data_IF_553145210936
#
_entry.id   IF_553145210936
#
_cell.length_a   1.000
_cell.length_b   1.000
_cell.length_c   1.000
_cell.angle_alpha   90.00
_cell.angle_beta   90.00
_cell.angle_gamma   90.00
#
_symmetry.space_group_name_H-M   'P 1'
#
loop_
_entity.id
_entity.type
_entity.pdbx_description
1 polymer ?
#
# COMPACT_ATOMS: atom_id res chain seq x y z
N UNK A 1 -3.96 18.49 -13.04
CA UNK A 1 -3.10 18.31 -13.28
C UNK A 1 -1.92 18.65 -12.15
N UNK A 2 -1.27 17.45 -11.83
CA UNK A 2 -0.27 17.28 -10.46
C UNK A 2 0.84 17.00 -11.25
N UNK A 3 1.86 17.65 -10.28
CA UNK A 3 3.47 17.62 -10.48
C UNK A 3 3.61 15.87 -9.62
N UNK A 4 4.33 14.77 -10.50
CA UNK A 4 4.46 13.64 -9.22
C UNK A 4 5.65 13.42 -9.67
N UNK A 5 6.04 12.36 -8.91
CA UNK A 5 8.13 12.15 -8.72
C UNK A 5 7.47 10.46 -9.56
N UNK A 6 8.42 10.20 -10.81
CA UNK A 6 8.41 9.17 -11.11
C UNK A 6 8.72 8.23 -10.80
N UNK A 7 8.39 6.80 -10.23
CA UNK A 7 9.02 5.89 -9.37
C UNK A 7 10.20 5.42 -10.29
N UNK A 8 10.78 5.54 -11.98
CA UNK A 8 11.39 4.66 -12.23
C UNK A 8 12.52 5.61 -12.69
N UNK A 9 12.29 6.44 -12.10
CA UNK A 9 13.62 7.99 -11.64
C UNK A 9 14.26 8.12 -10.19
N UNK A 10 15.61 7.67 -10.69
CA UNK A 10 16.87 7.06 -9.61
C UNK A 10 16.83 7.86 -8.01
N UNK A 11 16.37 9.64 -9.32
CA UNK A 11 16.78 10.66 -8.34
C UNK A 11 15.75 11.20 -7.60
N UNK A 12 14.76 10.49 -8.01
CA UNK A 12 13.26 10.53 -7.52
C UNK A 12 13.31 9.32 -6.44
N UNK A 13 13.92 8.34 -6.43
CA UNK A 13 13.81 7.21 -5.28
C UNK A 13 14.98 7.95 -4.16
N UNK A 14 16.03 8.38 -4.75
CA UNK A 14 16.90 8.87 -3.74
C UNK A 14 16.33 9.69 -3.05
N UNK A 15 15.54 10.97 -3.48
CA UNK A 15 15.02 12.14 -2.43
C UNK A 15 14.23 11.55 -1.78
N UNK A 16 13.16 10.18 -2.18
CA UNK A 16 12.13 9.54 -0.77
C UNK A 16 13.10 9.01 0.09
N UNK A 17 13.92 8.50 -0.10
CA UNK A 17 15.25 7.80 0.47
C UNK A 17 15.51 8.71 1.64
N UNK A 18 16.16 9.76 1.23
CA UNK A 18 16.28 10.78 2.16
C UNK A 18 15.82 11.47 2.55
N UNK A 19 14.34 11.69 2.58
CA UNK A 19 13.46 12.18 3.39
C UNK A 19 12.91 11.13 4.69
N UNK A 20 12.80 10.04 4.05
CA UNK A 20 12.66 8.55 5.35
C UNK A 20 13.76 8.65 6.14
N UNK A 21 15.59 9.03 5.78
CA UNK A 21 16.08 8.62 6.37
C UNK A 21 16.58 9.53 7.81
N UNK A 22 16.10 11.08 6.89
CA UNK A 22 15.84 12.30 7.65
C UNK A 22 14.99 11.58 9.34
N UNK A 23 13.50 11.33 8.66
CA UNK A 23 12.89 11.20 9.38
C UNK A 23 13.41 10.36 10.48
N UNK A 24 13.85 9.17 10.21
CA UNK A 24 14.30 8.23 11.23
C UNK A 24 15.04 8.67 12.16
N UNK A 25 16.39 9.35 11.60
CA UNK A 25 17.46 10.04 12.41
C UNK A 25 17.44 11.19 13.44
N UNK A 26 16.19 11.35 13.25
CA UNK A 26 15.50 13.02 13.81
C UNK A 26 14.71 12.86 14.33
N UNK A 27 13.70 12.13 14.68
CA UNK A 27 12.61 12.28 15.07
C UNK A 27 12.05 10.69 16.12
N UNK A 28 11.71 10.56 17.10
CA UNK A 28 11.49 9.74 17.78
C UNK A 28 10.05 8.67 17.31
N UNK A 29 10.63 8.28 16.50
CA UNK A 29 8.85 7.74 15.80
C UNK A 29 9.10 6.37 15.85
N UNK A 30 7.95 5.40 15.89
CA UNK A 30 7.84 3.79 16.14
C UNK A 30 7.62 3.44 14.64
N UNK A 31 7.57 3.90 13.77
CA UNK A 31 7.27 3.49 12.43
C UNK A 31 6.81 4.76 11.52
N UNK A 32 7.12 4.31 10.16
CA UNK A 32 6.82 5.33 8.86
C UNK A 32 6.30 4.34 8.16
N UNK A 33 5.01 4.96 7.69
CA UNK A 33 4.16 4.33 6.62
C UNK A 33 3.82 5.59 5.11
N UNK A 34 3.89 4.68 4.43
CA UNK A 34 3.33 4.38 3.04
C UNK A 34 2.12 4.65 2.94
N UNK A 35 1.45 5.36 1.99
CA UNK A 35 0.03 5.51 1.61
C UNK A 35 -0.12 4.96 0.15
N UNK A 36 -0.97 4.90 -0.22
CA UNK A 36 -1.19 4.05 -2.04
C UNK A 36 -1.13 4.79 -3.14
N UNK A 37 -0.28 5.88 -2.68
CA UNK A 37 -0.17 6.48 -4.16
C UNK A 37 1.16 5.93 -4.92
N UNK A 38 1.08 4.98 -5.21
CA UNK A 38 2.56 4.46 -6.50
C UNK A 38 2.68 5.29 -7.65
N UNK A 39 2.01 4.80 -9.08
CA UNK A 39 2.11 5.50 -10.20
C UNK A 39 0.68 6.11 -10.63
N UNK A 40 0.79 7.74 -10.87
CA UNK A 40 -0.19 8.45 -11.00
C UNK A 40 -1.22 8.66 -11.99
N UNK A 41 -0.68 6.96 -12.73
CA UNK A 41 -1.55 6.69 -13.91
C UNK A 41 -1.10 6.01 -14.57
N UNK A 42 -2.05 4.96 -15.45
CA UNK A 42 -1.46 4.08 -16.72
C UNK A 42 -0.75 4.50 -17.99
N UNK A 43 -1.08 5.54 -18.49
CA UNK A 43 -0.66 6.29 -19.34
C UNK A 43 0.19 6.15 -19.60
N UNK A 44 0.87 5.35 -20.97
CA UNK A 44 2.05 5.06 -21.23
C UNK A 44 2.96 6.08 -21.63
N UNK A 45 2.77 7.14 -22.00
CA UNK A 45 3.46 8.35 -22.29
C UNK A 45 3.87 9.14 -21.15
N UNK A 46 3.08 9.02 -19.81
CA UNK A 46 4.45 9.24 -18.51
C UNK A 46 5.50 9.19 -18.52
N UNK A 47 6.12 7.84 -18.72
CA UNK A 47 7.37 7.54 -18.29
C UNK A 47 8.05 6.67 -19.72
N UNK A 48 7.72 7.19 -20.74
CA UNK A 48 7.95 6.42 -22.08
C UNK A 48 9.25 7.18 -22.26
N UNK A 49 9.74 8.25 -22.13
CA UNK A 49 11.24 8.15 -22.17
C UNK A 49 12.52 7.27 -21.56
N UNK A 50 11.98 7.00 -20.00
CA UNK A 50 12.60 5.69 -19.12
C UNK A 50 12.34 4.64 -19.61
N UNK A 51 11.36 3.82 -20.22
CA UNK A 51 10.92 3.05 -20.44
C UNK A 51 12.25 2.63 -22.06
N UNK A 52 12.13 3.81 -22.80
CA UNK A 52 12.43 3.28 -23.87
C UNK A 52 14.11 3.07 -23.55
N UNK A 53 14.45 4.06 -22.96
CA UNK A 53 16.26 3.56 -22.56
C UNK A 53 16.25 2.69 -21.60
N UNK A 54 15.95 1.82 -21.38
CA UNK A 54 16.02 0.86 -20.95
C UNK A 54 15.64 -0.30 -21.78
N UNK A 55 14.81 -0.22 -22.68
CA UNK A 55 14.53 -0.71 -24.00
C UNK A 55 16.27 -1.02 -24.80
N UNK A 56 16.83 0.41 -24.89
CA UNK A 56 17.69 0.57 -25.73
C UNK A 56 19.46 -0.50 -24.96
N UNK A 57 19.08 0.27 -23.56
CA UNK A 57 20.18 -0.74 -22.81
C UNK A 57 20.43 -1.98 -22.43
N UNK A 58 19.64 -3.01 -22.80
CA UNK A 58 18.99 -4.14 -22.39
C UNK A 58 18.39 -4.73 -23.65
N UNK A 59 18.01 -4.18 -24.85
CA UNK A 59 18.03 -5.04 -26.26
C UNK A 59 16.10 -5.74 -25.35
N UNK A 60 15.22 -5.07 -26.61
CA UNK A 60 13.94 -5.71 -26.67
C UNK A 60 13.81 -7.04 -26.12
N UNK A 61 14.22 -7.70 -26.69
CA UNK A 61 14.44 -9.54 -26.20
C UNK A 61 14.60 -9.43 -24.90
N UNK A 62 15.30 -9.20 -24.16
CA UNK A 62 15.69 -9.21 -22.91
C UNK A 62 14.62 -8.05 -21.59
N UNK A 63 14.23 -7.34 -22.59
CA UNK A 63 13.63 -6.44 -21.77
C UNK A 63 12.06 -6.88 -21.50
N UNK A 64 11.35 -6.55 -19.73
CA UNK A 64 10.04 -6.67 -19.27
C UNK A 64 9.03 -6.15 -20.04
N UNK A 65 8.36 -6.35 -20.06
CA UNK A 65 7.03 -5.91 -20.67
C UNK A 65 6.75 -3.89 -19.48
N UNK A 66 6.34 -3.18 -19.99
CA UNK A 66 6.27 -2.07 -19.38
C UNK A 66 5.57 -2.40 -18.31
N UNK A 67 4.41 -2.99 -18.10
CA UNK A 67 3.44 -3.09 -16.71
C UNK A 67 4.31 -3.98 -15.74
N UNK A 68 5.14 -4.69 -16.00
CA UNK A 68 6.60 -5.56 -15.27
C UNK A 68 7.48 -4.83 -14.99
N UNK A 69 8.05 -4.06 -16.00
CA UNK A 69 8.97 -3.08 -15.51
C UNK A 69 8.35 -1.68 -14.66
N UNK A 70 7.19 -1.46 -14.61
CA UNK A 70 6.59 -0.12 -13.44
C UNK A 70 7.07 -1.15 -12.24
N UNK A 71 5.97 -1.63 -12.27
CA UNK A 71 5.96 -2.91 -11.26
C UNK A 71 6.82 -2.89 -10.39
N UNK A 72 8.57 -3.24 -11.33
CA UNK A 72 9.64 -3.54 -10.60
C UNK A 72 9.87 -2.57 -10.31
N UNK A 73 9.69 -1.10 -10.88
CA UNK A 73 10.49 0.17 -10.14
C UNK A 73 10.10 0.67 -9.01
N UNK A 74 8.53 0.54 -8.72
CA UNK A 74 7.80 0.62 -7.24
C UNK A 74 8.42 -0.34 -6.15
N UNK A 75 8.63 -2.07 -6.64
CA UNK A 75 9.39 -2.74 -5.95
C UNK A 75 10.68 -2.44 -5.40
N UNK A 76 11.61 -1.97 -6.39
CA UNK A 76 12.96 -1.14 -6.07
C UNK A 76 12.78 -0.04 -5.21
N UNK A 77 12.02 1.06 -5.26
CA UNK A 77 11.66 1.57 -4.23
C UNK A 77 11.41 1.37 -3.22
N UNK A 78 10.31 0.55 -2.84
CA UNK A 78 10.18 -0.21 -1.57
C UNK A 78 11.17 -1.01 -0.32
N UNK A 79 11.74 -1.56 -1.41
CA UNK A 79 12.75 -2.19 -1.02
C UNK A 79 13.81 -1.27 -0.27
N UNK A 80 14.12 -0.14 -1.48
CA UNK A 80 15.25 0.74 -1.04
C UNK A 80 14.81 1.53 0.57
N UNK A 81 13.39 1.80 0.38
CA UNK A 81 12.91 2.60 1.46
C UNK A 81 12.97 2.06 2.65
N UNK A 82 12.63 0.54 2.77
CA UNK A 82 12.88 -0.63 3.99
C UNK A 82 13.87 -0.20 4.23
N UNK A 83 15.20 -0.88 3.29
CA UNK A 83 16.61 -0.47 3.58
C UNK A 83 16.98 0.31 4.25
N UNK A 84 16.65 2.07 4.23
CA UNK A 84 17.30 2.53 4.60
C UNK A 84 16.76 3.10 6.26
N UNK A 85 15.53 2.81 5.92
CA UNK A 85 15.13 3.01 7.07
C UNK A 85 15.83 1.83 8.11
N UNK A 86 15.71 0.86 7.77
CA UNK A 86 16.58 -0.23 8.84
C UNK A 86 17.90 -0.22 9.07
N UNK A 87 18.45 0.79 8.32
CA UNK A 87 19.96 1.15 8.10
C UNK A 87 20.13 1.94 9.10
N UNK A 88 18.92 3.00 9.38
CA UNK A 88 18.99 4.30 10.74
C UNK A 88 18.99 3.34 11.98
N UNK A 89 17.61 2.99 11.83
CA UNK A 89 17.28 2.30 13.15
C UNK A 89 16.85 1.07 13.00
N UNK A 90 16.65 0.07 13.07
CA UNK A 90 16.32 -1.12 13.00
C UNK A 90 14.84 -1.98 13.79
N UNK A 91 14.31 -1.04 14.71
CA UNK A 91 13.32 -1.17 15.44
C UNK A 91 12.11 -0.13 15.24
N UNK A 92 12.26 0.78 14.24
CA UNK A 92 11.54 1.54 13.32
C UNK A 92 10.86 0.98 12.36
N UNK A 93 9.47 0.53 12.75
CA UNK A 93 9.07 -0.19 11.88
C UNK A 93 8.37 0.59 10.23
N UNK A 94 8.65 -0.51 9.39
CA UNK A 94 7.89 -0.02 8.04
C UNK A 94 6.28 -0.31 7.17
N UNK A 95 5.57 0.40 7.47
CA UNK A 95 4.16 -0.30 6.54
C UNK A 95 3.98 0.42 5.74
N UNK A 96 2.95 -0.18 5.15
CA UNK A 96 2.22 0.11 3.89
C UNK A 96 0.74 -0.02 3.68
N UNK A 97 0.05 1.14 3.46
CA UNK A 97 -1.67 1.17 3.37
C UNK A 97 -1.86 1.34 1.69
N UNK A 98 -1.78 0.16 1.35
CA UNK A 98 -2.66 -0.24 0.02
C UNK A 98 -3.81 0.17 -0.35
N UNK A 99 -4.66 0.34 -1.47
CA UNK A 99 -5.92 0.23 -1.24
C UNK A 99 -6.47 -1.13 -1.01
N UNK A 100 -8.24 -0.89 -0.45
CA UNK A 100 -8.38 -2.44 0.11
C UNK A 100 -8.59 -3.21 -0.80
N UNK A 101 -9.50 -3.14 -1.87
CA UNK A 101 -9.76 -3.99 -3.20
C UNK A 101 -8.73 -4.50 -3.51
N UNK A 102 -7.56 -5.39 -3.14
CA UNK A 102 -6.91 -5.56 -4.12
C UNK A 102 -6.14 -6.05 -5.21
N UNK A 103 -7.53 -6.06 -6.46
CA UNK A 103 -7.00 -5.68 -7.56
C UNK A 103 -7.19 -4.43 -7.87
N UNK A 104 -7.76 -3.26 -7.46
CA UNK A 104 -7.36 -1.89 -7.35
C UNK A 104 -5.68 -1.86 -7.49
N UNK A 105 -5.02 -2.74 -6.62
CA UNK A 105 -3.24 -2.21 -6.89
C UNK A 105 -2.71 -2.33 -7.91
N UNK A 106 -3.19 -3.11 -8.72
CA UNK A 106 -2.53 -3.35 -9.80
C UNK A 106 -2.44 -2.37 -11.03
N UNK A 107 -3.41 -1.62 -11.12
CA UNK A 107 -3.29 -0.27 -11.86
C UNK A 107 -2.24 0.91 -11.31
N UNK A 108 -2.20 0.54 -10.02
CA UNK A 108 -0.99 1.16 -9.61
C UNK A 108 0.64 0.82 -9.41
N UNK A 109 0.58 -0.29 -9.97
CA UNK A 109 1.87 -1.07 -10.25
C UNK A 109 2.27 -1.52 -8.88
N UNK A 110 1.08 -1.76 -7.68
CA UNK A 110 1.61 -1.87 -6.58
C UNK A 110 1.81 -3.68 -5.78
N UNK A 111 3.19 -4.10 -6.11
CA UNK A 111 2.70 -5.55 -6.16
C UNK A 111 2.67 -5.79 -4.52
N UNK A 112 1.67 -6.31 -4.18
CA UNK A 112 1.04 -6.34 -2.60
C UNK A 112 1.62 -7.30 -1.98
N UNK A 113 1.21 -8.75 -3.18
CA UNK A 113 0.99 -10.29 -2.93
C UNK A 113 2.48 -10.10 -2.49
N UNK A 114 3.28 -9.94 -3.33
CA UNK A 114 5.15 -9.73 -3.15
C UNK A 114 5.01 -8.86 -1.53
N UNK A 115 4.84 -8.13 -1.06
CA UNK A 115 4.98 -7.59 -0.20
C UNK A 115 4.50 -8.22 1.00
N UNK A 116 3.31 -8.60 1.29
CA UNK A 116 3.09 -9.61 2.08
C UNK A 116 4.02 -11.27 2.22
N UNK A 117 4.37 -11.49 1.46
CA UNK A 117 4.59 -12.92 0.96
C UNK A 117 6.60 -13.03 0.85
N UNK A 118 6.88 -11.75 0.94
CA UNK A 118 8.65 -11.78 0.91
C UNK A 118 8.79 -10.82 1.90
N UNK A 119 9.85 -10.80 2.15
CA UNK A 119 10.94 -10.45 3.23
C UNK A 119 11.50 -8.80 2.78
N UNK A 120 11.61 -7.90 3.54
CA UNK A 120 12.52 -6.71 2.45
C UNK A 120 11.92 -5.58 2.19
N UNK A 121 10.67 -5.47 2.27
CA UNK A 121 9.73 -4.76 1.81
C UNK A 121 8.83 -4.28 2.54
N UNK A 122 8.54 -4.52 3.72
CA UNK A 122 7.74 -4.34 4.62
C UNK A 122 7.41 -4.79 5.94
N UNK A 123 7.22 -4.34 7.10
CA UNK A 123 7.24 -5.20 8.48
C UNK A 123 5.53 -5.18 8.85
N UNK A 124 4.78 -4.47 8.20
CA UNK A 124 3.24 -4.39 7.79
C UNK A 124 2.52 -4.10 6.56
N UNK A 125 1.38 -4.74 6.78
CA UNK A 125 0.94 -3.96 5.36
C UNK A 125 -0.47 -3.67 6.09
N UNK A 126 -1.73 -2.61 6.32
CA UNK A 126 -2.22 -2.21 6.16
C UNK A 126 -3.78 -1.84 4.93
N UNK A 127 -4.17 -2.22 4.59
CA UNK A 127 -5.03 -2.00 3.33
C UNK A 127 -6.12 -1.09 4.06
N UNK A 128 -6.30 -0.61 2.98
CA UNK A 128 -7.97 0.35 3.26
C UNK A 128 -9.01 -0.53 2.78
N UNK A 129 -9.56 -0.90 3.71
CA UNK A 129 -11.24 -1.35 4.23
C UNK A 129 -11.61 -0.58 4.38
N UNK A 130 -12.33 0.55 3.80
CA UNK A 130 -13.09 1.79 4.06
C UNK A 130 -14.56 1.01 3.08
N UNK A 131 -14.80 -0.39 3.16
CA UNK A 131 -16.60 -0.92 2.72
C UNK A 131 -17.31 -0.71 3.97
N UNK A 132 -18.34 -0.71 3.59
CA UNK A 132 -19.33 -1.70 4.52
C UNK A 132 -19.60 -2.59 4.73
N UNK A 133 -20.05 -3.48 5.69
CA UNK A 133 -20.39 -5.16 5.83
C UNK A 133 -21.60 -5.19 5.05
N UNK A 134 -22.58 -4.22 4.32
CA UNK A 134 -23.65 -4.27 3.33
C UNK A 134 -22.86 -3.87 1.61
N UNK A 135 -21.62 -3.23 1.46
CA UNK A 135 -21.40 -3.04 0.40
C UNK A 135 -21.82 -3.45 -0.52
N UNK A 136 -22.36 -3.45 -1.70
CA UNK A 136 -23.29 -4.10 -2.75
C UNK A 136 -22.00 -4.56 -4.20
N UNK A 137 -21.12 -3.87 -3.67
CA UNK A 137 -19.50 -4.32 -4.63
C UNK A 137 -18.77 -5.18 -4.47
N UNK A 138 -18.55 -4.74 -2.83
CA UNK A 138 -17.49 -5.65 -1.90
C UNK A 138 -17.51 -5.57 -0.39
N UNK A 139 -18.22 -6.42 0.16
CA UNK A 139 -18.15 -6.27 1.39
C UNK A 139 -17.15 -6.24 2.26
N UNK A 140 -17.30 -5.45 3.27
CA UNK A 140 -16.21 -5.70 4.36
C UNK A 140 -15.55 -7.30 4.73
N UNK A 141 -16.26 -7.73 5.06
CA UNK A 141 -15.94 -8.87 5.15
C UNK A 141 -15.04 -9.98 3.66
N UNK A 142 -15.90 -9.63 2.83
CA UNK A 142 -14.91 -10.06 1.05
C UNK A 142 -13.93 -9.82 1.47
N UNK A 143 -13.66 -8.27 1.23
CA UNK A 143 -12.25 -7.43 0.91
C UNK A 143 -11.74 -8.39 2.40
N UNK A 144 -12.03 -8.08 3.63
CA UNK A 144 -10.85 -8.84 4.56
C UNK A 144 -10.80 -10.22 4.30
N UNK A 145 -11.37 -10.89 4.07
CA UNK A 145 -10.85 -12.70 3.52
C UNK A 145 -9.91 -12.46 2.32
N UNK A 146 -10.04 -11.88 1.18
CA UNK A 146 -9.00 -11.41 0.17
C UNK A 146 -7.86 -11.13 1.01
N UNK A 147 -7.57 -10.82 1.90
CA UNK A 147 -6.30 -9.91 2.21
C UNK A 147 -5.84 -11.18 3.32
N UNK A 148 -7.16 -12.03 4.38
CA UNK A 148 -6.09 -13.08 4.81
C UNK A 148 -6.02 -14.02 4.06
N UNK A 149 -6.37 -14.59 2.79
CA UNK A 149 -6.34 -15.38 2.23
C UNK A 149 -4.64 -15.47 1.59
N UNK A 150 -3.97 -14.43 2.01
CA UNK A 150 -2.46 -14.50 1.38
C UNK A 150 -1.68 -15.01 2.43
N UNK A 151 -0.61 -15.89 2.24
CA UNK A 151 0.20 -16.63 2.86
C UNK A 151 1.44 -15.78 3.24
N UNK A 152 1.08 -14.86 4.41
CA UNK A 152 1.88 -13.34 4.99
C UNK A 152 3.42 -14.23 5.49
N UNK A 153 4.31 -13.87 5.02
CA UNK A 153 5.68 -14.21 5.49
C UNK A 153 5.35 -13.74 7.30
N UNK A 154 6.04 -14.10 7.94
CA UNK A 154 5.88 -14.41 9.44
C UNK A 154 6.25 -13.47 10.09
N UNK A 155 6.94 -12.38 9.41
CA UNK A 155 7.66 -10.94 9.74
C UNK A 155 6.84 -10.04 9.47
N UNK A 156 5.96 -10.69 8.55
CA UNK A 156 5.05 -9.31 7.93
C UNK A 156 3.28 -9.55 8.52
N UNK A 157 3.21 -8.22 9.75
CA UNK A 157 1.71 -7.89 10.20
C UNK A 157 0.50 -7.45 9.33
N UNK A 158 -0.61 -7.96 9.52
CA UNK A 158 -1.89 -7.33 8.58
C UNK A 158 -2.28 -6.51 10.00
N UNK A 159 -2.51 -5.40 9.89
CA UNK A 159 -3.28 -4.27 10.29
C UNK A 159 -4.11 -4.01 9.39
N UNK A 160 -5.41 -3.68 9.57
CA UNK A 160 -6.16 -3.07 8.71
C UNK A 160 -6.60 -1.43 9.00
N UNK A 161 -7.15 -0.79 7.53
CA UNK A 161 -7.54 0.58 8.02
C UNK A 161 -9.17 1.01 7.87
N UNK A 162 -9.75 0.81 8.75
CA UNK A 162 -10.96 1.33 8.87
C UNK A 162 -11.21 3.22 8.41
N UNK A 163 -12.78 3.22 7.80
CA UNK A 163 -13.26 4.37 7.12
C UNK A 163 -13.89 5.18 8.01
N UNK A 164 -13.12 5.36 9.60
CA UNK A 164 -14.06 6.14 11.01
C UNK A 164 -14.55 7.13 10.06
N UNK A 165 -13.79 8.54 9.03
CA UNK A 165 -14.65 9.60 8.33
C UNK A 165 -16.08 9.04 7.80
N UNK A 166 -16.49 8.02 7.29
CA UNK A 166 -17.61 7.75 6.59
C UNK A 166 -18.76 7.12 7.80
N UNK A 167 -18.64 6.44 8.84
CA UNK A 167 -19.33 6.77 9.87
C UNK A 167 -20.50 8.23 10.53
N UNK A 168 -21.56 7.72 10.13
CA UNK A 168 -22.56 8.93 10.07
C UNK A 168 -22.77 9.53 9.11
N UNK A 169 -22.28 9.48 8.02
CA UNK A 169 -21.70 10.76 7.09
C UNK A 169 -22.62 10.11 6.29
N UNK A 170 -23.57 10.90 5.70
CA UNK A 170 -24.56 10.60 4.30
C UNK A 170 -24.14 11.06 2.86
N UNK A 171 -23.12 11.23 2.63
CA UNK A 171 -22.09 11.90 1.63
C UNK A 171 -21.58 10.28 0.82
N UNK A 172 -21.54 9.54 1.50
CA UNK A 172 -21.23 8.33 1.42
C UNK A 172 -22.27 7.08 0.28
N UNK A 173 -21.99 6.68 -0.82
CA UNK A 173 -22.95 5.96 -1.12
C UNK A 173 -23.97 4.78 -1.04
N UNK A 174 -23.21 4.31 0.68
CA UNK A 174 -24.01 3.34 1.27
C UNK A 174 -24.55 3.99 2.22
N UNK A 175 -25.66 3.89 2.46
CA UNK A 175 -27.35 4.02 3.50
C UNK A 175 -26.31 3.41 5.20
N UNK A 176 -25.93 2.26 4.94
CA UNK A 176 -25.12 1.63 6.00
C UNK A 176 -23.89 2.70 7.25
N UNK A 177 -23.16 3.18 6.14
CA UNK A 177 -22.80 4.27 6.49
C UNK A 177 -23.79 5.41 7.70
N UNK A 178 -24.23 5.84 6.84
CA UNK A 178 -25.63 7.03 7.62
C UNK A 178 -26.05 6.23 8.77
N UNK A 179 -26.77 5.25 8.59
CA UNK A 179 -27.89 4.99 9.54
C UNK A 179 -27.49 4.02 10.76
N UNK A 180 -26.04 2.87 10.31
CA UNK A 180 -25.89 2.15 11.88
C UNK A 180 -25.35 3.57 12.77
N UNK A 181 -25.55 3.22 14.04
CA UNK A 181 -24.79 3.37 15.08
C UNK A 181 -23.69 2.89 15.30
N UNK A 182 -23.41 1.54 15.49
CA UNK A 182 -22.48 0.43 15.29
C UNK A 182 -21.11 -0.22 14.51
N UNK A 183 -21.43 0.33 13.03
CA UNK A 183 -20.80 0.29 11.86
C UNK A 183 -19.19 -0.56 12.09
N UNK A 184 -18.44 0.61 13.02
CA UNK A 184 -17.00 0.51 13.38
C UNK A 184 -16.98 -0.35 14.27
N UNK A 185 -17.92 -0.88 15.87
CA UNK A 185 -17.94 -1.36 16.50
C UNK A 185 -18.06 -3.00 15.61
N UNK A 186 -19.07 -3.35 15.02
CA UNK A 186 -19.35 -4.04 14.31
C UNK A 186 -18.06 -5.01 13.24
N UNK A 187 -17.17 -3.64 12.83
CA UNK A 187 -16.48 -3.95 11.94
C UNK A 187 -14.87 -4.70 13.02
N UNK A 188 -15.16 -3.60 14.18
CA UNK A 188 -13.93 -4.14 15.11
C UNK A 188 -14.12 -5.31 15.50
N UNK A 189 -15.20 -6.04 15.76
CA UNK A 189 -15.56 -7.45 16.53
C UNK A 189 -14.77 -8.22 15.55
N UNK A 190 -15.24 -7.99 14.08
CA UNK A 190 -15.05 -9.11 12.76
C UNK A 190 -13.63 -9.62 13.18
N UNK A 191 -13.07 -7.86 13.27
CA UNK A 191 -11.54 -7.87 13.31
C UNK A 191 -10.94 -8.60 14.62
N UNK A 192 -11.14 -8.53 15.35
CA UNK A 192 -10.80 -9.09 17.16
C UNK A 192 -10.90 -10.73 16.71
N UNK A 193 -11.60 -11.23 16.22
CA UNK A 193 -12.33 -12.46 16.19
C UNK A 193 -11.42 -12.94 15.01
N UNK A 194 -10.74 -12.27 14.32
CA UNK A 194 -9.66 -12.96 12.52
C UNK A 194 -8.21 -13.13 13.65
N UNK A 195 -7.71 -14.55 13.37
CA UNK A 195 -6.51 -14.67 14.11
C UNK A 195 -5.34 -14.12 13.24
N UNK A 196 -5.50 -13.69 11.98
CA UNK A 196 -4.35 -13.12 10.79
C UNK A 196 -4.41 -11.63 11.16
N UNK A 197 -5.54 -11.23 11.92
CA UNK A 197 -5.24 -9.61 11.82
C UNK A 197 -4.65 -9.30 13.20
N UNK A 198 -3.70 -8.19 12.89
CA UNK A 198 -2.78 -8.07 14.15
C UNK A 198 -3.72 -6.57 14.96
N UNK A 199 -4.07 -6.18 14.60
CA UNK A 199 -4.72 -4.52 14.77
C UNK A 199 -5.72 -3.61 14.01
N UNK A 200 -5.83 -2.87 13.86
CA UNK A 200 -6.57 -1.64 12.95
C UNK A 200 -6.10 -0.05 13.28
N UNK A 201 -6.28 0.64 12.47
CA UNK A 201 -6.00 2.23 12.32
C UNK A 201 -7.02 2.75 11.63
N UNK A 202 -7.20 3.49 12.32
CA UNK A 202 -8.70 4.33 12.45
C UNK A 202 -8.32 5.53 11.46
N UNK A 203 -8.78 5.79 10.41
CA UNK A 203 -9.26 6.95 9.35
C UNK A 203 -10.18 8.08 9.62
N UNK A 204 -9.51 9.14 9.88
CA UNK A 204 -10.73 9.95 10.26
C UNK A 204 -10.79 11.51 9.90
#
# INVERSE_FOLDING_TARGET
>A
NGIFLDPSNETAQQLICDGVKEIAENYDVDGIQFDDYFYPTEDESFDKKQYEAYIEKYGKENSMSLDNWRMQNVNTLICKVYRTIKSVDSSVEFGISPQGNIGNNDGLYADVKSWCTCKGFADYICPQIYFSLENPALTFEDCLDSWTSLDFDENVKLYVGLGGYKAGNGEYDEETWLLSDSILADEYDILRNNKSVRGFMLYS
#
